data_IF_050623685848
#
_entry.id   IF_050623685848
#
_cell.length_a   1.000
_cell.length_b   1.000
_cell.length_c   1.000
_cell.angle_alpha   90.00
_cell.angle_beta   90.00
_cell.angle_gamma   90.00
#
_symmetry.space_group_name_H-M   'P 1'
#
loop_
_entity.id
_entity.type
_entity.pdbx_description
1 polymer ?
#
# COMPACT_ATOMS: atom_id res chain seq x y z
N UNK A 1 20.69 -8.78 41.14
CA UNK A 1 22.09 -8.55 41.39
C UNK A 1 22.42 -7.06 42.10
N UNK A 2 22.46 -6.44 43.48
CA UNK A 2 22.41 -5.16 43.60
C UNK A 2 24.28 -5.04 43.65
N UNK A 3 24.52 -3.79 43.32
CA UNK A 3 25.88 -2.19 43.26
C UNK A 3 25.69 -1.59 44.01
N UNK A 4 26.32 -1.76 44.75
CA UNK A 4 26.50 -0.62 46.09
C UNK A 4 27.25 0.53 45.85
N UNK A 5 26.67 1.90 46.12
CA UNK A 5 27.69 2.91 45.78
C UNK A 5 27.34 3.01 47.76
N UNK A 6 29.09 3.50 48.11
CA UNK A 6 29.61 4.04 49.55
C UNK A 6 29.49 4.91 49.85
N UNK A 7 28.65 5.18 50.61
CA UNK A 7 28.98 6.94 51.77
C UNK A 7 30.24 7.26 51.82
N UNK A 8 31.36 8.55 51.39
CA UNK A 8 31.93 8.70 52.09
C UNK A 8 31.90 9.12 53.29
N UNK A 9 32.37 8.70 54.72
CA UNK A 9 31.67 9.31 55.89
C UNK A 9 33.54 9.92 56.47
N UNK A 10 33.59 11.19 55.75
CA UNK A 10 35.01 12.14 56.52
C UNK A 10 35.02 12.20 57.74
N UNK A 11 35.59 11.08 58.61
CA UNK A 11 36.13 11.12 60.33
C UNK A 11 37.10 11.97 60.03
N UNK A 12 36.62 13.04 61.26
CA UNK A 12 38.35 13.56 61.30
C UNK A 12 37.46 13.32 63.06
N UNK A 13 38.39 12.83 63.87
CA UNK A 13 38.19 12.61 65.35
C UNK A 13 40.12 13.76 66.05
N UNK A 14 39.48 14.35 66.39
CA UNK A 14 40.93 13.87 68.08
C UNK A 14 42.30 14.89 67.62
N UNK A 15 42.25 15.91 68.83
CA UNK A 15 42.89 16.08 69.66
C UNK A 15 44.67 16.82 69.19
N UNK A 16 44.09 18.40 69.20
CA UNK A 16 45.08 19.31 69.15
C UNK A 16 45.09 20.32 70.36
N UNK A 17 45.21 19.67 72.04
CA UNK A 17 44.85 20.42 72.99
C UNK A 17 46.17 21.37 72.83
N UNK A 18 45.84 22.60 72.26
CA UNK A 18 47.18 23.55 72.39
C UNK A 18 46.52 24.74 73.41
N UNK A 19 46.72 25.03 74.39
CA UNK A 19 46.50 26.49 75.11
C UNK A 19 45.43 26.63 75.87
N UNK A 20 45.38 26.51 76.70
CA UNK A 20 44.04 27.66 77.57
C UNK A 20 45.01 28.82 77.78
N UNK A 21 45.12 29.64 76.62
CA UNK A 21 45.75 30.90 77.40
C UNK A 21 44.69 31.21 77.55
N UNK A 22 44.57 31.75 79.31
CA UNK A 22 43.72 32.85 79.92
C UNK A 22 44.20 34.02 79.28
N UNK A 23 42.36 34.44 79.33
CA UNK A 23 42.17 36.03 78.33
C UNK A 23 42.47 36.50 79.80
N UNK A 24 43.48 37.37 80.38
CA UNK A 24 42.81 38.09 81.54
C UNK A 24 41.54 38.90 81.25
N UNK A 25 40.84 37.74 82.37
CA UNK A 25 39.81 39.18 82.92
C UNK A 25 40.15 40.55 83.33
N UNK A 26 40.00 41.16 82.86
CA UNK A 26 39.90 42.78 82.87
C UNK A 26 38.86 42.87 83.51
N UNK A 27 38.84 42.53 85.21
CA UNK A 27 37.49 43.10 86.28
C UNK A 27 37.91 44.93 85.89
N UNK A 28 36.73 45.78 85.37
CA UNK A 28 36.55 46.68 85.07
C UNK A 28 37.06 47.36 86.21
N UNK A 29 38.14 48.21 86.69
CA UNK A 29 38.71 49.12 87.86
C UNK A 29 38.10 49.84 88.38
N UNK A 30 37.19 50.55 87.67
CA UNK A 30 36.24 51.74 88.07
C UNK A 30 34.77 51.77 87.23
N UNK A 31 33.36 51.89 87.84
CA UNK A 31 31.81 52.34 87.12
C UNK A 31 32.17 52.77 85.69
N UNK A 32 32.98 53.68 85.84
CA UNK A 32 33.14 54.76 84.83
C UNK A 32 33.95 54.11 83.45
N UNK A 33 34.18 53.20 84.01
CA UNK A 33 35.24 52.37 83.01
C UNK A 33 34.43 51.01 82.54
N UNK A 34 33.45 50.37 83.33
CA UNK A 34 32.29 49.81 82.75
C UNK A 34 30.97 50.49 82.02
N UNK A 35 31.12 51.89 82.61
CA UNK A 35 30.33 52.35 81.53
C UNK A 35 30.83 52.88 80.26
N UNK A 36 31.57 52.71 79.97
CA UNK A 36 32.03 52.76 78.38
C UNK A 36 32.71 51.85 77.76
N UNK A 37 32.69 50.85 78.74
CA UNK A 37 32.87 49.01 77.73
C UNK A 37 31.24 48.84 77.19
N UNK A 38 30.40 48.85 77.93
CA UNK A 38 28.99 48.79 77.66
C UNK A 38 28.44 50.03 76.40
N UNK A 39 28.59 50.93 76.68
CA UNK A 39 28.31 52.01 75.60
C UNK A 39 29.02 51.56 74.26
N UNK A 40 30.34 50.80 74.19
CA UNK A 40 31.08 50.39 73.30
C UNK A 40 30.37 49.31 72.51
N UNK A 41 29.77 48.22 73.60
CA UNK A 41 29.73 46.97 72.86
C UNK A 41 28.19 46.95 72.64
N UNK A 42 27.58 48.34 73.22
CA UNK A 42 25.82 48.24 72.38
C UNK A 42 26.25 49.11 71.03
N UNK A 43 27.05 50.13 71.04
CA UNK A 43 27.43 50.34 69.37
C UNK A 43 27.87 49.19 68.83
N UNK A 44 28.80 48.55 68.81
CA UNK A 44 29.02 47.25 68.37
C UNK A 44 28.25 46.14 67.91
N UNK A 45 27.51 46.30 68.89
CA UNK A 45 25.87 45.09 69.01
C UNK A 45 25.21 45.93 68.10
N UNK A 46 24.85 47.05 67.79
CA UNK A 46 24.09 48.07 66.84
C UNK A 46 24.36 47.71 65.59
N UNK A 47 25.52 47.83 65.49
CA UNK A 47 26.23 47.67 63.83
C UNK A 47 25.78 46.48 63.81
N UNK A 48 26.12 45.43 64.00
CA UNK A 48 25.86 43.80 63.68
C UNK A 48 24.46 43.79 63.66
N UNK A 49 23.59 44.29 64.57
CA UNK A 49 22.01 43.88 64.34
C UNK A 49 21.55 44.65 63.15
N UNK A 50 22.45 45.47 62.80
CA UNK A 50 21.88 46.37 61.48
C UNK A 50 22.50 45.40 60.35
N UNK A 51 23.57 45.33 60.17
CA UNK A 51 24.25 44.04 58.99
C UNK A 51 23.06 42.65 58.98
N UNK A 52 22.84 42.35 60.08
CA UNK A 52 22.08 41.41 60.27
C UNK A 52 20.53 41.63 59.49
N UNK A 53 20.25 42.37 60.13
CA UNK A 53 18.97 42.87 59.51
C UNK A 53 18.92 43.08 57.95
N UNK A 54 20.08 43.67 57.49
CA UNK A 54 20.63 44.04 56.07
C UNK A 54 20.56 42.70 55.43
N UNK A 55 21.08 41.97 55.78
CA UNK A 55 21.59 40.62 55.40
C UNK A 55 20.10 39.44 55.57
N UNK A 56 18.90 39.32 56.38
CA UNK A 56 17.77 38.81 56.29
C UNK A 56 17.08 39.70 55.35
N UNK A 57 16.93 40.69 55.06
CA UNK A 57 16.02 41.76 53.94
C UNK A 57 16.68 40.89 52.57
N UNK A 58 17.59 41.23 52.56
CA UNK A 58 18.37 40.49 51.30
C UNK A 58 17.87 39.40 50.74
N UNK A 59 18.31 38.50 51.72
CA UNK A 59 18.14 36.70 51.40
C UNK A 59 16.59 36.40 51.61
N UNK A 60 15.55 37.10 51.86
CA UNK A 60 14.26 37.56 51.97
C UNK A 60 13.64 37.54 50.49
N UNK A 61 13.96 39.01 50.24
CA UNK A 61 14.16 39.54 48.47
C UNK A 61 14.30 38.57 47.65
N UNK A 62 15.81 37.88 47.83
CA UNK A 62 16.31 37.23 46.81
C UNK A 62 15.76 35.91 46.57
N UNK A 63 14.46 35.34 47.64
CA UNK A 63 14.55 34.13 48.05
C UNK A 63 12.70 34.86 47.07
N UNK A 64 12.32 35.30 47.28
CA UNK A 64 11.05 35.94 47.19
C UNK A 64 10.99 36.23 45.24
N UNK A 65 12.36 37.19 44.67
CA UNK A 65 12.60 36.68 43.05
C UNK A 65 12.50 35.77 42.57
N UNK A 66 13.23 34.73 43.37
CA UNK A 66 13.28 32.96 42.87
C UNK A 66 11.94 32.49 42.79
N UNK A 67 11.28 32.26 43.67
CA UNK A 67 10.16 31.74 44.00
C UNK A 67 8.96 32.49 43.24
N UNK A 68 9.35 33.75 42.54
CA UNK A 68 8.73 34.07 41.47
C UNK A 68 9.36 33.84 40.51
N UNK A 69 10.14 33.62 40.24
CA UNK A 69 10.60 33.19 38.80
C UNK A 69 10.51 31.57 38.37
N UNK A 70 10.45 30.45 39.21
CA UNK A 70 10.22 29.69 39.39
C UNK A 70 8.52 29.14 39.18
N UNK A 71 7.43 30.30 39.67
CA UNK A 71 6.43 30.60 39.76
C UNK A 71 5.68 30.62 37.88
N UNK A 72 6.68 31.36 37.36
CA UNK A 72 6.54 32.10 36.33
C UNK A 72 6.89 30.75 35.32
N UNK A 73 7.96 30.23 35.11
CA UNK A 73 8.27 28.92 34.70
C UNK A 73 7.26 27.63 34.95
N UNK A 74 6.63 27.62 35.71
CA UNK A 74 5.95 26.57 36.01
C UNK A 74 4.69 26.83 35.01
N UNK A 75 4.06 27.93 35.56
CA UNK A 75 2.88 28.70 34.71
C UNK A 75 3.18 28.23 32.79
N UNK A 76 4.34 28.31 32.23
CA UNK A 76 4.80 28.41 30.72
C UNK A 76 4.74 26.83 30.82
N UNK A 77 5.69 26.14 31.28
CA UNK A 77 5.26 24.44 30.81
C UNK A 77 3.86 24.08 31.21
N UNK A 78 3.62 24.33 32.21
CA UNK A 78 2.23 24.11 32.32
C UNK A 78 1.13 24.63 31.20
N UNK A 79 1.20 25.80 30.89
CA UNK A 79 0.61 26.50 29.16
C UNK A 79 0.97 25.28 28.29
N UNK A 80 2.25 24.57 28.23
CA UNK A 80 3.11 24.59 27.48
C UNK A 80 2.61 22.84 27.36
N UNK A 81 2.76 22.06 28.35
CA UNK A 81 2.20 20.97 28.72
C UNK A 81 0.22 20.70 28.16
N UNK A 82 -0.68 21.95 28.03
CA UNK A 82 -1.78 21.12 28.05
C UNK A 82 -2.01 22.09 26.13
N UNK A 83 -0.93 22.86 25.51
CA UNK A 83 -0.82 23.14 24.18
C UNK A 83 -0.34 21.75 23.52
N UNK A 84 0.64 21.09 24.03
CA UNK A 84 0.87 19.44 23.16
C UNK A 84 0.14 18.55 23.64
N UNK A 85 -0.57 18.52 24.90
CA UNK A 85 -1.80 17.36 24.93
C UNK A 85 -2.74 17.50 23.73
N UNK A 86 -3.81 19.02 24.27
CA UNK A 86 -3.94 19.14 22.91
C UNK A 86 -3.89 18.91 21.29
N UNK A 87 -2.33 18.85 21.27
CA UNK A 87 -2.13 18.47 19.96
C UNK A 87 -2.14 17.06 19.81
N UNK A 88 -1.61 16.60 20.54
CA UNK A 88 -1.75 15.12 20.90
C UNK A 88 -3.09 14.40 20.80
N UNK A 89 -3.81 14.90 21.21
CA UNK A 89 -5.29 14.14 21.33
C UNK A 89 -5.74 14.64 19.65
N UNK A 90 -5.66 15.78 18.83
CA UNK A 90 -5.95 16.13 17.91
C UNK A 90 -5.47 15.29 16.68
N UNK A 91 -4.24 14.72 17.10
CA UNK A 91 -3.33 13.67 16.24
C UNK A 91 -4.03 12.65 16.02
N UNK A 92 -4.09 12.34 17.52
CA UNK A 92 -4.63 10.86 17.73
C UNK A 92 -6.46 10.42 16.73
N UNK A 93 -7.14 11.50 17.07
CA UNK A 93 -8.38 11.74 15.96
C UNK A 93 -7.49 11.78 14.76
N UNK A 94 -6.88 12.36 13.85
CA UNK A 94 -6.68 12.40 12.44
C UNK A 94 -5.68 11.02 12.07
N UNK A 95 -5.16 10.68 13.16
CA UNK A 95 -4.24 8.90 12.54
C UNK A 95 -5.71 8.10 12.42
N UNK A 96 -6.62 8.03 13.73
CA UNK A 96 -7.77 6.90 13.67
C UNK A 96 -8.36 7.29 12.32
N UNK A 97 -8.69 8.79 12.02
CA UNK A 97 -9.74 8.66 10.94
C UNK A 97 -9.16 8.48 9.63
N UNK A 98 -7.42 8.99 9.76
CA UNK A 98 -6.89 8.48 7.97
C UNK A 98 -6.82 6.90 8.24
N UNK A 99 -6.86 6.25 9.12
CA UNK A 99 -6.39 4.57 9.52
C UNK A 99 -7.88 4.04 8.78
N UNK A 100 -9.01 4.52 9.34
CA UNK A 100 -10.50 4.22 9.14
C UNK A 100 -10.94 4.26 7.40
N UNK A 101 -10.15 6.02 7.12
CA UNK A 101 -9.81 5.70 5.57
C UNK A 101 -9.52 4.78 4.83
N UNK A 102 -8.54 4.63 4.97
CA UNK A 102 -7.32 3.76 4.67
C UNK A 102 -8.14 2.59 3.98
N UNK A 103 -8.50 1.90 5.44
CA UNK A 103 -9.28 0.57 5.80
C UNK A 103 -10.96 0.65 4.56
N UNK A 104 -11.24 1.83 4.84
CA UNK A 104 -12.24 1.55 3.21
C UNK A 104 -11.95 1.93 2.36
N UNK A 105 -11.33 2.23 1.92
CA UNK A 105 -10.41 2.37 0.53
C UNK A 105 -9.71 1.38 -0.02
N UNK A 106 -9.44 0.25 0.80
CA UNK A 106 -8.92 -0.96 1.12
C UNK A 106 -9.78 -1.93 0.09
N UNK A 107 -10.87 -2.02 1.30
CA UNK A 107 -11.98 -2.91 1.32
C UNK A 107 -12.37 -2.29 -0.07
N UNK A 108 -13.04 -1.59 -0.76
CA UNK A 108 -13.16 -0.86 -1.71
C UNK A 108 -12.63 -1.68 -2.90
N UNK A 109 -11.02 -1.08 -3.45
CA UNK A 109 -10.57 -1.83 -4.18
C UNK A 109 -10.25 -3.38 -4.25
N UNK A 110 -10.23 -4.27 -2.75
CA UNK A 110 -10.29 -5.67 -3.10
C UNK A 110 -11.69 -5.77 -3.58
N UNK A 111 -12.64 -5.49 -3.60
CA UNK A 111 -14.20 -5.39 -4.30
C UNK A 111 -13.59 -5.84 -5.90
N UNK A 112 -13.58 -4.35 -6.02
CA UNK A 112 -12.87 -3.87 -7.52
C UNK A 112 -12.17 -5.02 -8.04
N UNK A 113 -11.05 -5.42 -7.31
CA UNK A 113 -10.22 -6.39 -7.86
C UNK A 113 -10.54 -7.48 -8.06
N UNK A 114 -11.87 -7.81 -7.19
CA UNK A 114 -12.88 -9.45 -7.53
C UNK A 114 -13.45 -9.31 -8.82
N UNK A 115 -13.89 -8.28 -8.79
CA UNK A 115 -15.05 -7.99 -10.08
C UNK A 115 -13.95 -7.80 -11.30
N UNK A 116 -12.90 -7.07 -10.99
CA UNK A 116 -12.05 -7.51 -12.53
C UNK A 116 -11.19 -8.92 -12.44
N UNK A 117 -10.76 -10.04 -11.41
CA UNK A 117 -10.67 -10.99 -11.26
C UNK A 117 -11.56 -11.84 -12.01
N UNK A 118 -12.89 -12.03 -11.53
CA UNK A 118 -13.57 -12.80 -12.62
C UNK A 118 -14.43 -12.38 -14.15
N UNK A 119 -13.83 -10.89 -14.38
CA UNK A 119 -14.23 -10.59 -15.65
C UNK A 119 -13.13 -11.29 -15.97
N UNK A 120 -11.82 -11.18 -15.98
CA UNK A 120 -10.79 -11.06 -16.60
C UNK A 120 -10.66 -12.86 -16.75
N UNK A 121 -11.59 -13.83 -15.80
CA UNK A 121 -11.59 -15.28 -16.04
C UNK A 121 -12.13 -15.85 -17.11
N UNK A 122 -13.77 -15.07 -16.93
CA UNK A 122 -14.59 -15.02 -18.23
C UNK A 122 -14.12 -14.76 -19.44
N UNK A 123 -13.44 -13.62 -19.72
CA UNK A 123 -12.27 -13.14 -20.10
C UNK A 123 -11.25 -13.95 -21.09
N UNK A 124 -10.66 -14.69 -20.05
CA UNK A 124 -9.81 -15.93 -20.58
C UNK A 124 -10.23 -17.08 -20.97
N UNK A 125 -11.27 -17.55 -20.36
CA UNK A 125 -12.03 -19.02 -20.89
C UNK A 125 -12.77 -18.51 -22.44
N UNK A 126 -13.14 -17.41 -22.94
CA UNK A 126 -13.67 -16.90 -23.96
C UNK A 126 -12.91 -16.74 -24.93
N UNK A 127 -11.29 -16.26 -25.04
CA UNK A 127 -10.64 -15.82 -25.24
C UNK A 127 -9.42 -17.28 -26.21
N UNK A 128 -9.38 -18.43 -25.34
CA UNK A 128 -9.17 -19.47 -25.07
C UNK A 128 -10.02 -20.57 -25.90
N UNK A 129 -11.03 -20.34 -26.20
CA UNK A 129 -12.19 -20.93 -26.39
C UNK A 129 -12.88 -20.96 -28.11
N UNK A 130 -12.37 -19.24 -28.25
CA UNK A 130 -12.64 -18.38 -29.62
C UNK A 130 -11.69 -19.01 -30.46
N UNK A 131 -12.78 -19.13 -31.88
CA UNK A 131 -11.62 -19.32 -32.94
C UNK A 131 -11.09 -18.12 -33.51
N UNK A 132 -11.04 -16.99 -33.21
CA UNK A 132 -10.38 -16.07 -32.93
C UNK A 132 -8.78 -16.35 -32.46
N UNK A 133 -8.94 -17.47 -31.36
CA UNK A 133 -8.14 -17.97 -30.94
C UNK A 133 -6.73 -18.41 -31.76
N UNK A 134 -7.09 -18.75 -33.18
CA UNK A 134 -6.04 -19.35 -33.88
C UNK A 134 -5.15 -18.24 -34.62
N UNK A 135 -6.00 -16.97 -34.99
CA UNK A 135 -5.32 -15.31 -35.87
C UNK A 135 -4.56 -14.60 -34.42
N UNK A 136 -4.99 -14.30 -33.23
CA UNK A 136 -4.99 -13.23 -32.41
C UNK A 136 -3.88 -13.77 -31.40
N UNK A 137 -4.08 -15.33 -31.36
CA UNK A 137 -2.69 -16.29 -31.23
C UNK A 137 -2.92 -16.54 -29.21
N UNK A 138 -2.26 -17.04 -28.18
CA UNK A 138 -2.69 -17.19 -26.99
C UNK A 138 -1.70 -16.08 -25.87
N UNK A 139 -1.34 -15.73 -26.31
CA UNK A 139 -0.58 -14.44 -25.49
C UNK A 139 -1.32 -13.52 -24.76
N UNK A 140 -2.77 -13.46 -25.46
CA UNK A 140 -4.30 -12.89 -24.71
C UNK A 140 -4.26 -13.39 -23.31
N UNK A 141 -4.08 -14.46 -23.99
CA UNK A 141 -5.06 -15.37 -22.62
C UNK A 141 -3.33 -15.49 -21.50
N UNK A 142 -2.15 -15.69 -21.67
CA UNK A 142 -1.18 -15.24 -21.29
C UNK A 142 -1.34 -13.77 -20.30
N UNK A 143 -1.54 -13.23 -20.89
CA UNK A 143 -1.57 -11.63 -20.02
C UNK A 143 -2.64 -11.67 -19.22
N UNK A 144 -3.58 -12.41 -19.37
CA UNK A 144 -4.84 -11.96 -18.50
C UNK A 144 -5.08 -13.21 -17.53
N UNK A 145 -4.12 -14.15 -17.75
CA UNK A 145 -3.85 -14.95 -16.35
C UNK A 145 -3.18 -14.32 -15.28
N UNK A 146 -1.87 -13.43 -16.35
CA UNK A 146 -0.62 -12.61 -15.20
C UNK A 146 -1.97 -11.37 -14.42
N UNK A 147 -2.52 -11.03 -15.51
CA UNK A 147 -3.79 -10.26 -14.71
C UNK A 147 -3.92 -11.02 -13.23
N UNK A 148 -5.03 -11.52 -13.55
CA UNK A 148 -5.65 -12.22 -12.68
C UNK A 148 -4.83 -12.78 -11.60
N UNK A 149 -3.69 -12.94 -11.55
CA UNK A 149 -2.76 -13.69 -10.22
C UNK A 149 -2.72 -12.23 -9.69
N UNK A 150 -1.93 -11.41 -10.37
CA UNK A 150 -1.77 -9.69 -9.42
C UNK A 150 -2.89 -9.40 -9.30
N UNK A 151 -4.10 -9.39 -9.29
CA UNK A 151 -5.49 -8.87 -8.92
C UNK A 151 -5.59 -9.68 -7.40
N UNK A 152 -5.52 -11.01 -7.85
CA UNK A 152 -5.68 -11.81 -6.62
C UNK A 152 -4.77 -11.80 -6.13
N UNK A 153 -3.59 -11.57 -5.98
CA UNK A 153 -2.89 -11.91 -4.75
C UNK A 153 -2.79 -10.90 -3.60
N UNK A 154 -3.51 -9.93 -3.64
CA UNK A 154 -3.99 -9.01 -2.37
C UNK A 154 -2.62 -7.92 -2.03
N UNK A 155 -1.58 -8.38 -2.87
CA UNK A 155 -0.45 -7.45 -2.45
C UNK A 155 0.33 -6.51 -3.52
N UNK A 156 0.25 -7.48 -4.44
CA UNK A 156 0.38 -6.21 -5.60
C UNK A 156 -0.56 -6.07 -6.89
N UNK A 157 -0.71 -4.66 -7.00
CA UNK A 157 -1.73 -4.21 -7.78
C UNK A 157 -1.64 -4.34 -9.30
N UNK A 158 -2.60 -4.49 -9.95
CA UNK A 158 -2.79 -4.14 -11.47
C UNK A 158 -2.27 -2.56 -11.53
N UNK A 159 -1.43 -2.45 -12.74
CA UNK A 159 -1.29 -1.39 -13.20
C UNK A 159 -1.91 -0.84 -14.06
N UNK A 160 -1.85 0.31 -14.51
CA UNK A 160 -2.59 1.21 -15.77
C UNK A 160 -2.60 0.21 -16.79
N UNK A 161 -1.44 0.26 -17.23
CA UNK A 161 -0.83 -0.61 -18.50
C UNK A 161 -1.78 -2.02 -18.43
N UNK A 162 -1.75 -2.70 -17.60
CA UNK A 162 -2.39 -4.25 -17.52
C UNK A 162 -3.64 -3.82 -17.64
N UNK A 163 -4.39 -3.09 -16.85
CA UNK A 163 -6.04 -2.78 -17.41
C UNK A 163 -6.22 -2.15 -19.10
N UNK A 164 -5.45 -1.62 -19.28
CA UNK A 164 -5.77 -0.73 -21.05
C UNK A 164 -4.96 -2.02 -21.96
N UNK A 165 -4.18 -3.22 -21.54
CA UNK A 165 -3.97 -3.92 -22.47
C UNK A 165 -5.14 -4.87 -22.61
N UNK A 166 -5.39 -5.17 -21.09
CA UNK A 166 -6.80 -6.06 -21.02
C UNK A 166 -7.70 -5.74 -21.73
N UNK A 167 -8.40 -4.43 -21.79
CA UNK A 167 -9.54 -3.84 -22.04
C UNK A 167 -9.47 -3.79 -24.24
N UNK A 168 -8.28 -3.36 -24.42
CA UNK A 168 -7.70 -3.17 -25.65
C UNK A 168 -7.90 -5.04 -26.37
N UNK A 169 -7.51 -6.12 -25.50
CA UNK A 169 -7.81 -7.33 -26.07
C UNK A 169 -9.28 -8.00 -26.18
N UNK A 170 -10.12 -7.38 -24.93
CA UNK A 170 -11.58 -7.30 -25.30
C UNK A 170 -12.17 -6.84 -26.53
N UNK A 171 -11.77 -5.51 -26.87
CA UNK A 171 -12.52 -4.79 -27.70
C UNK A 171 -11.55 -5.67 -29.11
N UNK A 172 -10.33 -6.37 -29.08
CA UNK A 172 -9.91 -6.70 -30.53
C UNK A 172 -10.48 -8.07 -30.70
N UNK A 173 -11.30 -8.63 -29.32
CA UNK A 173 -12.22 -10.13 -29.33
C UNK A 173 -13.53 -9.79 -30.22
N UNK A 174 -14.01 -8.51 -29.40
CA UNK A 174 -15.27 -8.06 -30.05
C UNK A 174 -15.31 -7.72 -31.42
N UNK A 175 -14.20 -6.89 -31.94
CA UNK A 175 -13.87 -7.10 -33.54
C UNK A 175 -13.81 -7.98 -34.41
N UNK A 176 -13.30 -8.77 -33.66
CA UNK A 176 -12.74 -10.20 -34.15
C UNK A 176 -14.69 -11.01 -34.40
N UNK A 177 -15.01 -11.06 -33.43
CA UNK A 177 -16.31 -11.69 -33.45
C UNK A 177 -17.71 -11.49 -34.92
N UNK A 178 -17.10 -9.61 -35.27
CA UNK A 178 -18.16 -9.19 -36.35
C UNK A 178 -17.33 -8.96 -37.78
N UNK A 179 -16.01 -9.28 -37.82
CA UNK A 179 -16.08 -9.30 -38.96
C UNK A 179 -15.33 -10.93 -39.49
N UNK A 180 -15.65 -10.91 -41.31
CA UNK A 180 -15.12 -11.97 -41.76
C UNK A 180 -14.04 -11.60 -42.34
N UNK A 181 -12.35 -12.32 -42.21
CA UNK A 181 -11.19 -12.32 -42.34
C UNK A 181 -10.66 -13.61 -42.28
N UNK A 182 -9.55 -13.05 -43.50
CA UNK A 182 -9.17 -14.04 -44.24
C UNK A 182 -7.43 -14.58 -43.42
N UNK A 183 -7.23 -15.36 -43.73
CA UNK A 183 -5.75 -15.65 -43.06
C UNK A 183 -5.40 -16.77 -43.48
N UNK A 184 -3.73 -17.24 -43.15
CA UNK A 184 -2.79 -18.46 -43.38
C UNK A 184 -3.01 -19.14 -42.06
N UNK A 185 -3.50 -20.00 -41.74
CA UNK A 185 -3.48 -21.16 -40.69
C UNK A 185 -3.16 -22.89 -40.64
N UNK A 186 -2.52 -23.17 -39.92
CA UNK A 186 -2.34 -24.58 -40.10
C UNK A 186 -3.32 -25.10 -40.34
N UNK A 187 -3.77 -26.50 -40.88
CA UNK A 187 -5.31 -26.99 -40.77
C UNK A 187 -4.86 -28.52 -41.21
N UNK A 188 -4.71 -29.36 -39.96
CA UNK A 188 -5.44 -30.91 -39.94
C UNK A 188 -5.78 -31.45 -41.30
N UNK A 189 -5.22 -32.30 -42.02
CA UNK A 189 -6.33 -32.97 -42.89
C UNK A 189 -6.90 -34.03 -42.47
N UNK A 190 -8.14 -34.63 -42.90
CA UNK A 190 -8.45 -36.18 -42.32
C UNK A 190 -7.14 -37.25 -42.36
N UNK A 191 -6.05 -37.13 -43.34
CA UNK A 191 -4.93 -37.98 -43.58
C UNK A 191 -3.81 -38.01 -42.63
N UNK A 192 -4.32 -36.48 -41.67
CA UNK A 192 -2.94 -36.30 -40.69
C UNK A 192 -2.43 -35.41 -40.98
N UNK A 193 -2.49 -35.23 -41.97
CA UNK A 193 -1.28 -34.27 -42.45
C UNK A 193 -1.31 -32.87 -42.46
N UNK A 194 -0.25 -31.89 -41.54
CA UNK A 194 -0.71 -30.97 -41.90
C UNK A 194 0.14 -30.00 -42.52
N UNK A 195 -1.06 -28.90 -42.83
CA UNK A 195 -0.44 -28.02 -43.93
C UNK A 195 -0.97 -26.40 -43.76
N UNK A 196 -0.35 -25.38 -44.33
CA UNK A 196 -0.92 -23.97 -44.76
C UNK A 196 -1.69 -23.92 -45.68
N UNK A 197 -2.89 -23.43 -44.77
CA UNK A 197 -3.74 -23.35 -45.88
C UNK A 197 -4.54 -21.93 -45.69
N UNK A 198 -5.09 -20.95 -46.75
CA UNK A 198 -5.77 -20.30 -47.08
C UNK A 198 -7.19 -20.62 -46.15
N UNK A 199 -7.24 -19.53 -44.89
CA UNK A 199 -9.10 -19.82 -44.28
C UNK A 199 -9.31 -18.49 -44.23
N UNK A 200 -10.96 -18.89 -44.05
CA UNK A 200 -11.66 -17.44 -44.04
C UNK A 200 -12.27 -17.84 -42.50
N UNK A 201 -12.46 -17.40 -41.35
CA UNK A 201 -12.89 -17.12 -40.08
C UNK A 201 -14.37 -16.02 -40.29
N UNK A 202 -15.12 -16.26 -40.18
CA UNK A 202 -16.96 -15.63 -39.99
C UNK A 202 -17.11 -15.28 -38.60
N UNK A 203 -16.30 -14.62 -37.99
CA UNK A 203 -17.08 -14.05 -36.49
C UNK A 203 -16.29 -15.36 -35.99
N UNK A 204 -17.16 -15.66 -34.86
CA UNK A 204 -16.26 -16.17 -33.59
C UNK A 204 -17.39 -17.66 -34.10
N UNK A 205 -18.02 -18.18 -35.06
CA UNK A 205 -19.11 -18.97 -35.33
C UNK A 205 -18.60 -20.17 -36.17
N UNK A 206 -17.80 -20.18 -37.26
CA UNK A 206 -16.96 -20.74 -38.03
C UNK A 206 -16.01 -20.24 -38.98
N UNK A 207 -14.96 -21.56 -39.28
CA UNK A 207 -13.79 -21.24 -40.02
C UNK A 207 -14.04 -22.11 -41.39
N UNK A 208 -13.43 -21.76 -42.55
CA UNK A 208 -14.08 -22.29 -43.66
C UNK A 208 -12.32 -22.08 -44.81
N UNK A 209 -11.86 -23.27 -45.40
CA UNK A 209 -10.82 -23.42 -46.00
C UNK A 209 -11.30 -22.45 -47.56
N UNK A 210 -9.85 -22.29 -47.83
CA UNK A 210 -10.33 -21.02 -49.29
C UNK A 210 -10.81 -22.15 -50.02
N UNK A 211 -11.18 -23.49 -50.44
CA UNK A 211 -12.09 -24.45 -50.90
C UNK A 211 -13.72 -24.51 -50.42
N UNK A 212 -14.00 -24.07 -49.21
CA UNK A 212 -15.26 -24.20 -48.73
C UNK A 212 -15.33 -25.20 -47.63
N UNK A 213 -13.97 -25.82 -47.26
CA UNK A 213 -14.49 -26.70 -46.29
C UNK A 213 -14.60 -25.79 -44.90
N UNK A 214 -15.59 -26.94 -44.12
CA UNK A 214 -15.99 -26.67 -42.52
C UNK A 214 -14.42 -27.14 -41.85
N UNK A 215 -13.88 -26.04 -41.04
CA UNK A 215 -13.01 -26.50 -40.20
C UNK A 215 -13.28 -26.74 -38.62
N UNK A 216 -13.03 -27.42 -37.77
CA UNK A 216 -13.06 -27.51 -36.04
C UNK A 216 -11.84 -26.73 -35.71
N UNK A 217 -11.89 -26.33 -34.71
CA UNK A 217 -11.10 -25.45 -33.71
C UNK A 217 -11.05 -26.64 -32.45
N UNK A 218 -10.07 -27.54 -32.08
CA UNK A 218 -9.74 -27.88 -31.04
C UNK A 218 -8.87 -27.08 -30.04
N UNK A 219 -9.64 -26.97 -29.04
CA UNK A 219 -9.31 -26.09 -27.77
C UNK A 219 -8.05 -26.27 -27.25
N UNK A 220 -8.07 -27.57 -26.60
CA UNK A 220 -7.04 -28.37 -26.25
C UNK A 220 -5.44 -28.13 -26.87
N UNK A 221 -5.78 -28.51 -28.10
CA UNK A 221 -4.77 -28.84 -28.66
C UNK A 221 -4.07 -27.63 -29.58
N UNK A 222 -5.40 -26.38 -29.70
CA UNK A 222 -5.09 -24.95 -31.05
C UNK A 222 -4.99 -25.26 -31.81
N UNK A 223 -5.37 -26.55 -32.36
CA UNK A 223 -5.53 -26.84 -33.86
C UNK A 223 -6.85 -27.07 -34.66
N UNK A 224 -6.83 -26.51 -35.99
CA UNK A 224 -7.41 -26.64 -36.75
C UNK A 224 -7.60 -27.78 -37.53
N UNK A 225 -8.63 -28.42 -37.63
CA UNK A 225 -8.60 -29.77 -38.54
C UNK A 225 -9.64 -29.70 -39.58
N UNK A 226 -9.90 -30.16 -40.41
CA UNK A 226 -11.17 -30.41 -41.41
C UNK A 226 -11.83 -31.59 -40.61
N UNK A 227 -13.25 -30.99 -40.70
CA UNK A 227 -14.70 -32.07 -40.33
C UNK A 227 -14.29 -33.20 -41.21
N UNK A 228 -14.60 -34.27 -40.60
CA UNK A 228 -14.20 -35.44 -41.21
C UNK A 228 -15.59 -35.93 -42.06
N UNK A 229 -16.82 -35.47 -42.34
CA UNK A 229 -18.14 -35.10 -42.62
C UNK A 229 -18.55 -33.99 -43.23
N UNK A 230 -17.95 -33.19 -44.32
CA UNK A 230 -18.62 -31.81 -44.70
C UNK A 230 -20.31 -31.72 -44.70
N UNK A 231 -20.96 -30.58 -44.49
CA UNK A 231 -22.09 -30.55 -45.00
C UNK A 231 -22.62 -30.44 -45.88
N UNK A 232 -24.03 -30.36 -46.40
CA UNK A 232 -24.69 -30.46 -47.64
C UNK A 232 -23.79 -29.88 -48.81
N UNK A 233 -23.44 -30.60 -50.07
CA UNK A 233 -22.38 -29.69 -50.82
C UNK A 233 -23.30 -28.20 -51.12
N UNK A 234 -24.35 -27.69 -51.16
CA UNK A 234 -24.98 -26.80 -51.46
C UNK A 234 -24.12 -25.38 -50.25
N UNK A 235 -23.81 -25.69 -48.75
CA UNK A 235 -23.50 -24.64 -48.05
C UNK A 235 -21.89 -25.08 -47.67
N UNK A 236 -21.41 -26.00 -48.12
CA UNK A 236 -19.63 -26.27 -49.02
C UNK A 236 -19.54 -25.04 -49.69
N UNK A 237 -20.13 -25.08 -51.34
CA UNK A 237 -20.66 -24.33 -52.29
C UNK A 237 -20.41 -22.71 -52.26
N UNK A 238 -21.64 -22.56 -51.18
CA UNK A 238 -21.20 -20.92 -50.44
C UNK A 238 -20.70 -20.33 -49.71
N UNK A 239 -19.43 -21.60 -49.31
CA UNK A 239 -18.73 -21.19 -48.03
C UNK A 239 -17.73 -20.85 -49.30
N UNK A 240 -17.36 -21.79 -50.32
CA UNK A 240 -16.36 -21.59 -51.58
C UNK A 240 -16.57 -20.35 -52.02
N UNK A 241 -17.42 -20.04 -52.31
CA UNK A 241 -18.32 -18.14 -53.17
C UNK A 241 -17.52 -17.12 -52.30
N UNK A 242 -18.19 -17.25 -50.77
CA UNK A 242 -17.33 -16.31 -49.89
C UNK A 242 -16.41 -16.69 -49.35
N UNK A 243 -15.20 -17.42 -49.43
CA UNK A 243 -14.33 -17.58 -49.25
C UNK A 243 -13.09 -17.01 -50.51
N UNK A 244 -13.94 -17.01 -51.67
CA UNK A 244 -13.17 -16.01 -52.88
C UNK A 244 -13.58 -14.51 -53.12
N UNK A 245 -14.42 -14.14 -52.35
CA UNK A 245 -14.86 -13.04 -52.62
C UNK A 245 -14.36 -11.84 -51.36
N UNK A 246 -14.21 -10.80 -52.32
CA UNK A 246 -13.47 -9.47 -51.74
C UNK A 246 -14.74 -8.55 -50.75
N UNK A 247 -15.69 -8.42 -51.96
CA UNK A 247 -16.76 -7.19 -51.57
C UNK A 247 -18.51 -8.41 -51.48
N UNK A 248 -19.50 -7.71 -51.21
CA UNK A 248 -20.68 -7.65 -51.36
C UNK A 248 -21.32 -8.62 -50.90
N UNK A 249 -22.93 -9.29 -50.69
CA UNK A 249 -23.32 -9.63 -50.00
C UNK A 249 -23.50 -11.47 -50.41
N UNK A 250 -23.25 -12.53 -49.40
CA UNK A 250 -23.01 -13.75 -49.62
C UNK A 250 -23.68 -14.58 -48.66
N UNK A 251 -24.36 -15.62 -49.47
CA UNK A 251 -25.18 -16.44 -48.57
C UNK A 251 -23.57 -17.87 -47.61
N UNK A 252 -24.13 -17.60 -46.26
CA UNK A 252 -23.27 -18.45 -45.48
C UNK A 252 -24.51 -19.39 -44.75
N UNK A 253 -23.37 -20.57 -44.61
CA UNK A 253 -24.00 -21.43 -43.63
C UNK A 253 -23.88 -21.53 -42.28
N UNK A 254 -24.14 -20.55 -41.41
CA UNK A 254 -23.55 -20.58 -40.36
C UNK A 254 -23.83 -21.40 -39.03
N UNK A 255 -22.61 -21.85 -38.37
CA UNK A 255 -23.36 -23.09 -37.27
C UNK A 255 -22.83 -22.20 -35.31
N UNK A 256 -23.39 -21.19 -35.04
CA UNK A 256 -22.93 -20.44 -33.49
C UNK A 256 -23.40 -21.70 -32.22
N UNK A 257 -23.44 -22.79 -32.46
CA UNK A 257 -23.27 -23.58 -31.75
C UNK A 257 -22.24 -24.36 -31.11
N UNK A 258 -22.08 -24.16 -29.94
CA UNK A 258 -21.25 -24.57 -28.84
C UNK A 258 -19.73 -23.58 -28.36
N UNK A 259 -18.84 -23.31 -27.44
CA UNK A 259 -17.81 -22.26 -27.12
C UNK A 259 -17.14 -22.03 -27.80
N UNK A 260 -16.62 -22.43 -29.52
CA UNK A 260 -15.61 -22.47 -30.41
C UNK A 260 -17.00 -22.45 -31.54
N UNK A 261 -18.02 -22.19 -31.72
CA UNK A 261 -18.35 -21.93 -33.05
C UNK A 261 -18.16 -23.15 -33.62
N UNK A 262 -19.36 -23.86 -34.40
CA UNK A 262 -19.24 -25.02 -35.49
C UNK A 262 -20.14 -26.45 -34.40
N UNK A 263 -20.07 -26.53 -33.03
CA UNK A 263 -20.31 -27.37 -32.14
C UNK A 263 -21.35 -28.55 -33.14
N UNK A 264 -22.51 -28.29 -33.79
CA UNK A 264 -23.37 -28.90 -34.30
C UNK A 264 -22.86 -29.44 -35.33
N UNK A 265 -21.82 -28.89 -36.54
CA UNK A 265 -21.57 -29.29 -37.69
C UNK A 265 -20.73 -30.77 -36.92
N UNK A 266 -19.71 -30.40 -35.48
CA UNK A 266 -18.90 -31.36 -35.60
C UNK A 266 -19.38 -32.27 -35.39
N UNK A 267 -20.15 -32.47 -34.35
CA UNK A 267 -21.29 -33.56 -33.64
C UNK A 267 -22.01 -34.02 -34.38
N UNK A 268 -22.34 -33.68 -35.88
CA UNK A 268 -22.77 -34.53 -37.12
C UNK A 268 -21.96 -35.41 -37.84
N UNK A 269 -20.39 -35.40 -37.51
CA UNK A 269 -19.35 -36.00 -38.03
C UNK A 269 -18.33 -36.88 -37.25
N UNK A 270 -18.39 -36.85 -35.66
CA UNK A 270 -18.05 -37.41 -35.10
C UNK A 270 -19.12 -38.92 -35.07
#
# INVERSE_FOLDING_TARGET
>A
MKRRYRMVVAAIACSVFAGVLHAEDASPRSITELLTLVRQGQAEDALEAREREARFLADRDAQQQELARVRTELAARQKRSAELEKRFDANETRIADARQRLSEKLGSLTELLGHLTAAAGEARDGFGSSLSAVELGAARVEHTVALIERAGSGVELPTMSDLENFWYELQREMAAGGEVHAFEASVVRPDGSRSQTPVVRVGVFNIVSAAGDYLQYDVASGALSQLARQPQQRLVAAAAELARSTQGLHGFGLDPSGPSGGGFLAALTA
#
